data_IF_530113315337
#
_entry.id   IF_530113315337
#
_cell.length_a   1.000
_cell.length_b   1.000
_cell.length_c   1.000
_cell.angle_alpha   90.00
_cell.angle_beta   90.00
_cell.angle_gamma   90.00
#
_symmetry.space_group_name_H-M   'P 1'
#
loop_
_entity.id
_entity.type
_entity.pdbx_description
1 polymer ?
#
# COMPACT_ATOMS: atom_id res chain seq x y z
N UNK A 1 -38.70 39.44 -20.29
CA UNK A 1 -38.02 38.40 -19.25
C UNK A 1 -37.63 36.52 -19.91
N UNK A 2 -36.28 36.74 -19.60
CA UNK A 2 -36.15 35.55 -19.85
C UNK A 2 -34.24 35.29 -19.64
N UNK A 3 -34.33 34.48 -17.70
CA UNK A 3 -33.02 34.35 -17.25
C UNK A 3 -32.36 33.46 -17.80
N UNK A 4 -31.47 33.66 -18.42
CA UNK A 4 -30.53 32.64 -19.11
C UNK A 4 -30.38 31.70 -17.88
N UNK A 5 -30.66 30.43 -17.56
CA UNK A 5 -29.78 29.99 -16.67
C UNK A 5 -28.07 29.51 -17.03
N UNK A 6 -27.03 30.67 -16.30
CA UNK A 6 -25.84 30.27 -15.98
C UNK A 6 -25.39 28.95 -15.77
N UNK A 7 -24.81 28.14 -16.96
CA UNK A 7 -24.39 27.25 -17.08
C UNK A 7 -23.17 27.44 -15.72
N UNK A 8 -23.13 26.28 -14.71
CA UNK A 8 -21.55 27.24 -13.94
C UNK A 8 -20.51 26.97 -14.04
N UNK A 9 -19.06 27.14 -14.73
CA UNK A 9 -18.09 26.76 -15.03
C UNK A 9 -17.39 25.74 -14.05
N UNK A 10 -16.86 24.95 -14.40
CA UNK A 10 -16.44 23.45 -14.12
C UNK A 10 -15.21 24.15 -13.24
N UNK A 11 -14.14 25.25 -13.65
CA UNK A 11 -13.23 25.32 -12.96
C UNK A 11 -13.12 26.33 -11.24
N UNK A 12 -14.06 26.69 -11.04
CA UNK A 12 -14.60 26.90 -10.02
C UNK A 12 -14.89 26.17 -8.85
N UNK A 13 -14.84 24.89 -9.26
CA UNK A 13 -14.75 23.36 -8.23
C UNK A 13 -14.09 22.71 -8.03
N UNK A 14 -12.78 23.44 -7.73
CA UNK A 14 -11.29 23.00 -7.09
C UNK A 14 -11.75 23.50 -5.55
N UNK A 15 -13.11 22.89 -4.98
CA UNK A 15 -12.93 22.23 -3.76
C UNK A 15 -12.38 21.69 -2.79
N UNK A 16 -11.26 22.45 -1.80
CA UNK A 16 -10.03 21.39 -0.97
C UNK A 16 -11.07 20.49 -0.55
N UNK A 17 -10.45 19.69 0.29
CA UNK A 17 -11.00 18.78 0.68
C UNK A 17 -11.31 18.84 2.33
N UNK A 18 -12.40 19.01 2.77
CA UNK A 18 -12.43 19.28 4.31
C UNK A 18 -12.01 18.37 4.98
N UNK A 19 -11.19 18.45 5.98
CA UNK A 19 -10.96 17.20 7.31
C UNK A 19 -12.00 17.12 7.58
N UNK A 20 -13.47 17.89 7.88
CA UNK A 20 -14.52 17.42 8.81
C UNK A 20 -15.08 16.47 8.48
N UNK A 21 -15.21 16.49 6.97
CA UNK A 21 -16.04 14.73 6.60
C UNK A 21 -14.81 13.83 6.24
N UNK A 22 -13.78 13.54 6.93
CA UNK A 22 -13.42 12.17 7.51
C UNK A 22 -14.04 11.91 8.89
N UNK A 23 -14.69 12.74 9.67
CA UNK A 23 -15.45 11.65 11.10
C UNK A 23 -16.73 12.00 10.26
N UNK A 24 -17.01 13.05 10.26
CA UNK A 24 -18.51 12.95 9.52
C UNK A 24 -19.22 11.81 8.31
N UNK A 25 -18.62 11.57 7.52
CA UNK A 25 -18.54 10.65 6.38
C UNK A 25 -17.69 9.91 6.39
N UNK A 26 -16.73 9.50 6.75
CA UNK A 26 -15.56 8.25 7.01
C UNK A 26 -14.86 8.27 5.46
N UNK A 27 -14.86 9.82 5.02
CA UNK A 27 -13.49 10.12 3.60
C UNK A 27 -12.45 10.33 4.43
N UNK A 28 -11.77 10.19 2.89
CA UNK A 28 -9.73 10.66 3.16
C UNK A 28 -9.90 11.19 2.14
N UNK A 29 -8.97 12.32 2.10
CA UNK A 29 -8.22 12.70 0.71
C UNK A 29 -7.03 11.89 0.04
N UNK A 30 -7.22 11.44 -0.68
CA UNK A 30 -5.85 10.48 -1.27
C UNK A 30 -4.87 11.50 -1.61
N UNK A 31 -3.50 10.63 -2.40
CA UNK A 31 -2.59 11.55 -2.93
C UNK A 31 -3.13 12.20 -3.88
N UNK A 32 -4.30 12.21 -4.70
CA UNK A 32 -4.64 12.67 -6.14
C UNK A 32 -5.45 13.69 -5.87
N UNK A 33 -5.55 14.51 -4.85
CA UNK A 33 -7.00 15.29 -3.76
C UNK A 33 -7.74 14.72 -3.84
N UNK A 34 -8.39 13.83 -4.40
CA UNK A 34 -9.73 13.40 -4.57
C UNK A 34 -10.45 12.89 -3.19
N UNK A 35 -11.47 12.41 -2.78
CA UNK A 35 -12.16 12.01 -1.85
C UNK A 35 -12.06 10.27 -1.82
N UNK A 36 -11.87 9.50 -0.77
CA UNK A 36 -12.25 7.74 -0.99
C UNK A 36 -12.54 7.83 0.13
N UNK A 37 -13.82 7.04 0.25
CA UNK A 37 -14.15 6.19 1.26
C UNK A 37 -13.67 5.32 1.97
N UNK A 38 -13.65 5.31 3.22
CA UNK A 38 -12.82 4.56 4.14
C UNK A 38 -13.58 3.40 4.37
N UNK A 39 -14.85 2.87 4.25
CA UNK A 39 -16.11 1.76 4.31
C UNK A 39 -15.81 1.14 3.25
N UNK A 40 -16.01 1.35 2.03
CA UNK A 40 -16.12 0.86 0.86
C UNK A 40 -14.86 1.08 -0.18
N UNK A 41 -13.92 1.88 0.40
CA UNK A 41 -12.97 2.07 -0.79
C UNK A 41 -12.75 2.79 -2.31
N UNK A 42 -14.39 3.13 -2.22
CA UNK A 42 -14.59 3.92 -3.64
C UNK A 42 -14.25 5.00 -3.28
N UNK A 43 -13.49 5.62 -4.81
CA UNK A 43 -12.99 7.31 -5.18
C UNK A 43 -14.07 8.13 -5.89
N UNK A 44 -14.34 9.26 -5.21
CA UNK A 44 -15.32 9.72 -6.04
C UNK A 44 -14.21 11.42 -6.74
N UNK A 45 -15.18 11.50 -7.52
CA UNK A 45 -14.50 12.33 -8.52
C UNK A 45 -14.64 13.87 -8.48
N UNK A 46 -15.22 14.11 -7.31
CA UNK A 46 -15.32 15.61 -6.74
C UNK A 46 -15.35 15.73 -5.67
N UNK A 47 -14.67 16.60 -5.00
CA UNK A 47 -14.41 17.57 -3.02
C UNK A 47 -16.22 18.14 -3.03
N UNK A 48 -17.03 17.20 -2.94
CA UNK A 48 -18.46 18.20 -2.75
C UNK A 48 -19.13 17.31 -1.84
N UNK A 49 -19.16 17.94 -0.88
CA UNK A 49 -20.09 17.54 0.06
C UNK A 49 -21.08 16.63 0.38
N UNK A 50 -22.44 17.05 -0.73
CA UNK A 50 -23.44 16.24 -1.39
C UNK A 50 -22.91 15.47 -1.68
N UNK A 51 -22.08 14.87 -2.23
CA UNK A 51 -21.95 13.83 -3.14
C UNK A 51 -21.29 12.23 -2.33
N UNK A 52 -20.13 12.91 -1.09
CA UNK A 52 -19.95 12.39 -0.04
C UNK A 52 -21.01 12.06 0.95
N UNK A 53 -21.89 13.12 1.48
CA UNK A 53 -23.11 12.46 2.00
C UNK A 53 -24.54 11.92 1.95
N UNK A 54 -24.31 12.02 0.39
CA UNK A 54 -25.26 10.67 -0.59
C UNK A 54 -24.17 9.42 -0.55
N UNK A 55 -23.19 9.55 -0.56
CA UNK A 55 -22.63 7.91 -0.79
C UNK A 55 -22.62 7.88 1.06
N UNK A 56 -22.43 7.91 1.37
CA UNK A 56 -22.52 7.64 2.93
C UNK A 56 -23.59 7.44 3.41
N UNK A 57 -25.09 7.80 3.52
CA UNK A 57 -26.24 7.35 3.50
C UNK A 57 -26.80 6.80 2.77
N UNK A 58 -26.55 6.27 1.69
CA UNK A 58 -26.70 5.76 0.47
C UNK A 58 -26.20 4.19 0.90
N UNK A 59 -24.61 3.87 0.53
CA UNK A 59 -24.38 2.83 0.45
C UNK A 59 -23.80 2.36 1.74
N UNK A 60 -24.07 2.84 3.10
CA UNK A 60 -23.57 2.90 4.09
C UNK A 60 -24.53 3.46 5.39
N UNK A 61 -25.59 2.77 4.98
CA UNK A 61 -26.93 3.28 5.64
C UNK A 61 -26.96 2.50 7.47
N UNK A 62 -26.32 1.03 7.52
CA UNK A 62 -26.65 0.69 9.05
C UNK A 62 -25.07 1.80 9.88
N UNK A 63 -24.19 1.99 8.79
CA UNK A 63 -23.06 2.81 9.89
C UNK A 63 -23.27 3.63 10.71
N UNK A 64 -24.09 4.82 10.39
CA UNK A 64 -24.27 6.08 11.52
C UNK A 64 -25.45 5.11 12.48
N UNK A 65 -25.84 3.84 12.60
CA UNK A 65 -26.86 3.43 13.71
C UNK A 65 -25.91 2.53 14.58
N UNK A 66 -24.84 1.91 14.13
CA UNK A 66 -23.60 1.20 14.69
C UNK A 66 -22.85 2.14 15.06
N UNK A 67 -22.59 3.38 14.81
CA UNK A 67 -21.62 4.27 15.41
C UNK A 67 -22.02 5.62 15.21
N UNK A 68 -23.01 6.41 16.34
CA UNK A 68 -23.31 7.47 16.40
C UNK A 68 -22.65 8.43 16.34
N UNK A 69 -22.66 9.68 16.01
CA UNK A 69 -21.85 10.83 15.99
C UNK A 69 -20.95 11.14 17.71
N UNK A 70 -20.08 11.40 17.30
CA UNK A 70 -19.56 11.73 18.52
C UNK A 70 -18.13 10.72 18.86
N UNK A 71 -17.28 10.77 20.04
CA UNK A 71 -16.39 9.57 20.01
C UNK A 71 -16.59 8.15 19.21
N UNK A 72 -18.03 7.35 19.74
CA UNK A 72 -17.81 6.26 18.56
C UNK A 72 -17.52 6.49 17.49
N UNK A 73 -18.11 7.26 16.95
CA UNK A 73 -17.43 7.81 15.36
C UNK A 73 -15.90 7.44 15.13
N UNK A 74 -15.59 8.99 15.47
CA UNK A 74 -14.42 9.41 15.89
C UNK A 74 -13.43 7.98 16.04
N UNK A 75 -13.55 7.36 16.90
CA UNK A 75 -12.34 5.66 16.78
C UNK A 75 -12.83 4.60 16.27
N UNK A 76 -13.74 4.72 15.89
CA UNK A 76 -14.25 3.73 14.14
C UNK A 76 -13.56 4.29 13.30
N UNK A 77 -13.61 5.75 12.71
CA UNK A 77 -13.05 5.98 11.39
C UNK A 77 -11.11 6.47 11.90
N UNK A 78 -10.86 6.48 12.82
CA UNK A 78 -9.56 6.30 13.49
C UNK A 78 -8.75 4.91 13.25
N UNK A 79 -9.85 3.73 13.50
CA UNK A 79 -9.22 2.44 13.32
C UNK A 79 -9.21 1.83 12.07
N UNK A 80 -9.94 2.65 10.98
CA UNK A 80 -10.43 2.50 9.85
C UNK A 80 -9.25 2.92 8.61
N UNK A 81 -9.03 3.97 9.31
CA UNK A 81 -7.79 4.73 8.83
C UNK A 81 -6.29 3.61 9.14
N UNK A 82 -6.40 3.66 10.37
CA UNK A 82 -5.16 2.49 11.01
C UNK A 82 -5.23 1.28 10.21
N UNK A 83 -6.29 0.63 9.95
CA UNK A 83 -6.23 -0.70 8.91
C UNK A 83 -5.56 -0.66 7.19
N UNK A 84 -6.25 0.65 6.97
CA UNK A 84 -5.77 1.06 5.34
C UNK A 84 -4.65 1.22 5.44
N UNK A 85 -3.64 1.53 6.66
CA UNK A 85 -2.46 2.32 6.58
C UNK A 85 -1.50 1.13 6.37
N UNK A 86 -2.00 0.18 7.52
CA UNK A 86 -1.33 -1.00 7.77
C UNK A 86 -1.71 -2.11 6.39
N UNK A 87 -2.39 -2.04 5.83
CA UNK A 87 -2.94 -2.88 4.42
C UNK A 87 -1.52 -2.47 3.71
N UNK A 88 -1.51 -1.22 3.33
CA UNK A 88 -0.79 -0.15 2.40
C UNK A 88 0.81 -0.65 2.70
N UNK A 89 0.71 -0.81 4.26
CA UNK A 89 2.23 -1.07 4.52
C UNK A 89 2.74 -2.14 4.49
N UNK A 90 1.77 -3.24 4.46
CA UNK A 90 2.05 -4.69 4.45
C UNK A 90 2.36 -4.83 2.73
N UNK A 91 1.35 -4.76 1.51
CA UNK A 91 1.48 -4.43 0.17
C UNK A 91 3.13 -3.63 -0.38
N UNK A 92 3.17 -2.53 0.40
CA UNK A 92 4.77 -1.39 -0.15
C UNK A 92 5.87 -2.99 0.42
N UNK A 93 5.67 -3.70 1.26
CA UNK A 93 6.87 -4.70 1.73
C UNK A 93 6.90 -6.07 0.97
N UNK A 94 5.70 -6.04 0.48
CA UNK A 94 5.60 -7.38 -0.33
C UNK A 94 6.13 -7.07 -1.54
N UNK A 95 5.88 -5.75 -2.03
CA UNK A 95 6.48 -5.43 -3.54
C UNK A 95 8.29 -5.19 -3.52
N UNK A 96 8.09 -4.57 -2.83
CA UNK A 96 9.74 -4.24 -2.05
C UNK A 96 10.11 -5.84 -1.98
N UNK A 97 10.19 -6.89 -1.41
CA UNK A 97 10.41 -8.21 -1.02
C UNK A 97 11.33 -8.88 -2.84
N UNK A 98 9.63 -8.79 -3.81
CA UNK A 98 9.40 -9.56 -5.16
C UNK A 98 10.17 -8.44 -5.67
N UNK A 99 11.23 -7.06 -5.44
CA UNK A 99 11.85 -6.86 -6.45
C UNK A 99 13.05 -7.37 -5.95
N UNK A 100 13.33 -7.05 -4.38
CA UNK A 100 14.87 -7.83 -4.20
C UNK A 100 15.37 -9.12 -4.47
N UNK A 101 14.10 -10.24 -4.89
CA UNK A 101 13.93 -11.44 -4.87
C UNK A 101 14.15 -12.13 -6.43
N UNK A 102 13.82 -10.92 -6.84
CA UNK A 102 14.29 -11.14 -8.78
C UNK A 102 15.34 -10.20 -9.01
N UNK A 103 15.80 -9.17 -7.75
CA UNK A 103 17.43 -9.06 -8.43
C UNK A 103 18.15 -10.08 -8.10
N UNK A 104 18.09 -10.47 -6.63
CA UNK A 104 19.18 -11.49 -6.28
C UNK A 104 18.95 -12.31 -7.15
N UNK A 105 18.03 -13.19 -8.09
CA UNK A 105 17.61 -13.82 -9.06
C UNK A 105 18.42 -13.77 -10.15
N UNK A 106 18.42 -12.87 -10.98
CA UNK A 106 19.57 -11.97 -11.53
C UNK A 106 20.62 -11.95 -11.45
N UNK A 107 21.26 -11.64 -10.63
CA UNK A 107 22.82 -11.52 -9.88
C UNK A 107 23.50 -13.12 -9.81
N UNK A 108 21.99 -13.84 -9.54
CA UNK A 108 22.60 -15.66 -9.53
C UNK A 108 22.82 -15.93 -10.60
N UNK A 109 21.92 -15.81 -11.21
CA UNK A 109 22.05 -16.49 -13.24
C UNK A 109 23.18 -15.64 -13.75
N UNK A 110 22.96 -14.28 -13.80
CA UNK A 110 24.60 -13.59 -13.94
C UNK A 110 26.07 -14.54 -13.73
N UNK A 111 26.16 -14.41 -12.46
CA UNK A 111 27.30 -15.23 -12.10
C UNK A 111 27.62 -16.74 -12.39
N UNK A 112 25.95 -17.62 -12.63
CA UNK A 112 26.10 -18.60 -13.27
C UNK A 112 26.68 -18.73 -14.89
N UNK A 113 26.31 -18.27 -15.31
CA UNK A 113 26.54 -17.72 -17.31
C UNK A 113 27.89 -17.55 -17.28
N UNK A 114 28.13 -16.12 -16.25
CA UNK A 114 29.65 -15.96 -16.02
C UNK A 114 30.81 -16.85 -16.33
N UNK A 115 30.38 -18.23 -15.19
CA UNK A 115 31.40 -18.98 -14.80
C UNK A 115 31.06 -20.39 -15.42
N UNK A 116 30.17 -20.46 -16.72
CA UNK A 116 30.02 -21.45 -17.57
C UNK A 116 29.87 -22.50 -16.67
N UNK A 117 30.16 -23.18 -15.80
CA UNK A 117 29.91 -24.32 -15.33
C UNK A 117 29.02 -24.97 -14.79
N UNK A 118 29.26 -26.73 -14.96
CA UNK A 118 27.74 -27.92 -14.89
C UNK A 118 27.86 -27.55 -13.96
N UNK A 119 26.31 -28.12 -13.47
CA UNK A 119 25.62 -27.91 -12.19
C UNK A 119 25.71 -28.81 -11.60
N UNK A 120 27.44 -29.67 -12.13
CA UNK A 120 27.58 -31.43 -10.94
C UNK A 120 28.62 -30.42 -10.05
N UNK A 121 29.08 -29.13 -10.09
CA UNK A 121 30.09 -28.57 -9.49
C UNK A 121 29.82 -28.05 -8.25
N UNK A 122 30.02 -29.08 -7.12
CA UNK A 122 29.17 -28.63 -5.68
C UNK A 122 30.07 -27.42 -5.14
N UNK A 123 31.15 -27.32 -4.98
CA UNK A 123 31.83 -26.28 -4.93
C UNK A 123 31.27 -24.83 -5.28
N UNK A 124 30.69 -25.03 -6.36
CA UNK A 124 29.67 -23.58 -7.32
C UNK A 124 28.71 -23.29 -6.85
N UNK A 125 28.03 -24.80 -6.41
CA UNK A 125 26.31 -24.90 -6.29
C UNK A 125 26.31 -23.84 -4.68
N UNK A 126 27.34 -24.29 -3.89
CA UNK A 126 27.64 -23.64 -2.85
C UNK A 126 27.59 -22.20 -3.00
N UNK A 127 28.58 -21.92 -3.43
CA UNK A 127 29.15 -20.40 -3.50
C UNK A 127 28.04 -19.51 -3.91
N UNK A 128 27.15 -20.09 -5.20
CA UNK A 128 25.85 -19.89 -5.97
C UNK A 128 25.09 -19.40 -4.54
N UNK A 129 24.38 -20.78 -3.87
CA UNK A 129 23.68 -20.15 -2.91
C UNK A 129 24.15 -19.07 -1.67
N UNK A 130 25.75 -18.65 -1.03
CA UNK A 130 25.86 -18.03 -0.35
C UNK A 130 25.64 -16.36 -1.13
N UNK A 131 26.18 -16.42 -2.06
CA UNK A 131 25.90 -14.93 -3.24
C UNK A 131 24.25 -15.02 -3.19
N UNK A 132 23.31 -15.68 -3.38
CA UNK A 132 21.96 -15.63 -3.17
C UNK A 132 21.49 -15.08 -1.91
N UNK A 133 22.34 -15.38 -1.05
CA UNK A 133 21.50 -15.20 0.67
C UNK A 133 22.35 -14.03 0.82
N UNK A 134 23.44 -13.49 0.49
CA UNK A 134 23.54 -11.67 0.79
C UNK A 134 23.33 -10.99 0.09
N UNK A 135 22.43 -11.46 -1.06
CA UNK A 135 21.70 -10.21 -1.79
C UNK A 135 19.68 -10.63 -1.15
N UNK A 136 19.79 -11.17 -1.05
CA UNK A 136 18.20 -11.78 -0.33
C UNK A 136 18.14 -10.89 1.60
N UNK A 137 19.44 -10.87 1.76
CA UNK A 137 19.46 -10.75 3.06
C UNK A 137 20.20 -9.49 2.91
N UNK A 138 20.64 -8.82 2.01
CA UNK A 138 21.58 -7.47 2.11
C UNK A 138 20.96 -6.51 3.33
N UNK A 139 19.66 -6.43 3.25
CA UNK A 139 18.71 -5.21 4.31
C UNK A 139 18.55 -5.20 5.49
N UNK A 140 18.46 -6.70 5.61
CA UNK A 140 18.05 -7.86 6.98
C UNK A 140 18.87 -6.87 8.45
N UNK A 141 17.99 -6.67 9.43
CA UNK A 141 19.19 -5.77 10.71
C UNK A 141 19.92 -6.99 11.11
N UNK A 142 19.55 -8.32 11.15
CA UNK A 142 19.96 -9.46 11.82
C UNK A 142 20.82 -10.09 10.49
N UNK A 143 21.19 -9.42 9.30
CA UNK A 143 21.91 -10.11 8.03
C UNK A 143 23.05 -11.14 8.89
N UNK A 144 24.00 -10.79 9.38
CA UNK A 144 25.23 -11.04 9.80
C UNK A 144 24.63 -12.62 10.66
N UNK A 145 24.04 -12.75 11.30
CA UNK A 145 23.43 -14.06 11.46
C UNK A 145 22.36 -14.94 10.98
N UNK A 146 22.07 -14.69 9.89
CA UNK A 146 21.10 -15.48 8.78
C UNK A 146 22.60 -15.74 7.83
N UNK A 147 23.65 -14.98 7.43
CA UNK A 147 24.50 -15.54 6.84
C UNK A 147 25.71 -16.68 7.72
N UNK A 148 25.30 -16.25 8.80
CA UNK A 148 26.49 -17.59 9.78
C UNK A 148 26.24 -18.53 9.64
N UNK A 149 24.36 -18.64 9.78
CA UNK A 149 23.65 -19.91 10.03
C UNK A 149 23.57 -20.76 8.17
N UNK A 150 23.33 -19.87 7.49
CA UNK A 150 23.49 -20.45 6.13
C UNK A 150 24.62 -21.12 5.56
N UNK A 151 25.89 -20.29 6.08
CA UNK A 151 27.26 -20.77 5.77
C UNK A 151 27.58 -21.89 6.19
N UNK A 152 27.40 -22.02 7.72
CA UNK A 152 27.16 -23.25 8.53
C UNK A 152 26.18 -24.78 8.29
N UNK A 153 25.08 -24.09 7.36
CA UNK A 153 24.26 -25.57 6.36
C UNK A 153 24.59 -25.65 5.13
N UNK A 154 25.30 -24.70 4.63
CA UNK A 154 26.49 -24.77 3.40
C UNK A 154 27.42 -25.83 3.61
N UNK A 155 28.18 -25.97 4.70
CA UNK A 155 29.36 -26.80 4.76
C UNK A 155 29.40 -27.85 5.76
N UNK A 156 28.13 -28.25 6.46
CA UNK A 156 27.57 -29.32 7.05
C UNK A 156 27.06 -30.47 5.99
#
# INVERSE_FOLDING_TARGET
MESGKKKRRTEEENREFNQDWTESFAFICNTDGLPTCLICHEKLAHNKKSNLERHFTTKHTQFPGKYPTGDARKKAVEELQKKKKQSSSMLNNWAQFSDKVSVASFAVSLEIAKRGKPFTDDEYDKDCFIRASEELFRDFKNKAEIMIKIRFAIIC
#
